data_IF_371131105980
#
_entry.id   IF_371131105980
#
_cell.length_a   1.000
_cell.length_b   1.000
_cell.length_c   1.000
_cell.angle_alpha   90.00
_cell.angle_beta   90.00
_cell.angle_gamma   90.00
#
_symmetry.space_group_name_H-M   'P 1'
#
loop_
_entity.id
_entity.type
_entity.pdbx_description
1 polymer ?
#
# COMPACT_ATOMS: atom_id res chain seq x y z
N UNK A 1 -71.26 25.14 10.91
CA UNK A 1 -70.44 26.01 10.42
C UNK A 1 -69.11 24.60 9.51
N UNK A 2 -69.71 24.27 8.06
CA UNK A 2 -68.79 23.61 7.14
C UNK A 2 -67.85 24.46 6.24
N UNK A 3 -67.14 24.85 6.38
CA UNK A 3 -66.06 24.97 5.30
C UNK A 3 -65.11 23.77 4.40
N UNK A 4 -65.91 23.02 3.32
CA UNK A 4 -64.94 22.50 2.76
C UNK A 4 -64.00 22.69 1.79
N UNK A 5 -62.89 22.25 1.98
CA UNK A 5 -61.40 22.71 1.01
C UNK A 5 -61.57 21.80 -0.43
N UNK A 6 -61.86 22.56 -1.46
CA UNK A 6 -62.01 22.07 -2.79
C UNK A 6 -60.61 22.38 -3.25
N UNK A 7 -59.54 21.31 -3.83
CA UNK A 7 -58.73 22.01 -4.62
C UNK A 7 -58.67 20.90 -6.11
N UNK A 8 -58.66 21.82 -6.90
CA UNK A 8 -58.93 21.52 -8.48
C UNK A 8 -58.10 20.45 -8.61
N UNK A 9 -58.09 19.31 -9.54
CA UNK A 9 -57.41 18.72 -10.90
C UNK A 9 -57.54 19.36 -12.10
N UNK A 10 -56.36 19.62 -12.79
CA UNK A 10 -56.01 19.94 -14.17
C UNK A 10 -54.75 19.06 -14.20
N UNK A 11 -55.29 18.25 -15.61
CA UNK A 11 -54.92 17.57 -16.44
C UNK A 11 -53.65 17.82 -17.10
N UNK A 12 -52.56 16.73 -17.04
CA UNK A 12 -51.85 16.36 -18.02
C UNK A 12 -50.96 17.35 -19.41
N UNK A 13 -49.62 17.28 -18.98
CA UNK A 13 -49.06 17.19 -20.30
C UNK A 13 -47.38 16.60 -19.94
N UNK A 14 -47.02 15.81 -20.50
CA UNK A 14 -45.75 15.03 -20.74
C UNK A 14 -44.86 15.46 -21.54
N UNK A 15 -44.58 16.83 -21.91
CA UNK A 15 -43.48 16.79 -22.75
C UNK A 15 -41.87 16.00 -22.45
N UNK A 16 -41.51 15.22 -23.10
CA UNK A 16 -40.44 14.64 -22.87
C UNK A 16 -39.64 15.63 -23.27
N UNK A 17 -38.92 16.07 -22.07
CA UNK A 17 -37.47 17.10 -22.83
C UNK A 17 -36.42 16.68 -22.00
N UNK A 18 -35.26 16.48 -22.44
CA UNK A 18 -33.91 16.98 -22.43
C UNK A 18 -33.35 15.56 -21.43
N UNK A 19 -32.81 14.48 -22.64
CA UNK A 19 -31.21 14.12 -22.16
C UNK A 19 -30.49 15.30 -21.98
N UNK A 20 -30.48 15.53 -20.69
CA UNK A 20 -28.92 17.13 -20.78
C UNK A 20 -27.94 15.96 -19.70
N UNK A 21 -27.03 15.35 -20.39
CA UNK A 21 -26.37 14.89 -19.13
C UNK A 21 -25.61 15.93 -18.39
N UNK A 22 -26.29 16.38 -17.64
CA UNK A 22 -25.68 17.06 -16.29
C UNK A 22 -25.20 16.49 -15.36
N UNK A 23 -23.66 15.75 -14.96
CA UNK A 23 -22.71 15.49 -14.73
C UNK A 23 -21.54 16.19 -14.48
N UNK A 24 -20.89 17.05 -14.21
CA UNK A 24 -19.95 17.53 -13.29
C UNK A 24 -19.71 18.50 -12.43
N UNK A 25 -20.36 19.01 -11.50
CA UNK A 25 -20.24 19.27 -10.14
C UNK A 25 -19.37 19.07 -9.05
N UNK A 26 -18.08 18.52 -8.58
CA UNK A 26 -17.80 18.27 -7.26
C UNK A 26 -17.31 16.95 -7.49
N UNK A 27 -16.03 16.60 -7.90
CA UNK A 27 -15.06 15.52 -7.75
C UNK A 27 -14.83 14.67 -5.82
N UNK A 28 -14.57 13.82 -5.62
CA UNK A 28 -14.48 13.39 -4.19
C UNK A 28 -12.88 13.63 -3.95
N UNK A 29 -12.60 13.92 -2.57
CA UNK A 29 -11.33 14.15 -2.42
C UNK A 29 -11.30 12.52 -1.36
N UNK A 30 -9.94 12.07 -1.57
CA UNK A 30 -10.43 10.46 -1.15
C UNK A 30 -8.87 10.18 -0.24
N UNK A 31 -7.66 10.80 0.08
CA UNK A 31 -6.81 10.78 0.55
C UNK A 31 -5.48 12.16 0.59
N UNK A 32 -4.51 12.37 1.40
CA UNK A 32 -3.48 12.97 1.95
C UNK A 32 -2.49 12.01 2.13
N UNK A 33 -1.39 12.31 1.58
CA UNK A 33 -0.14 11.84 1.58
C UNK A 33 0.83 12.79 2.49
N UNK A 34 1.83 12.60 2.20
CA UNK A 34 2.71 13.40 2.30
C UNK A 34 3.18 14.68 1.34
N UNK A 35 3.27 13.79 0.54
CA UNK A 35 3.76 14.01 -0.65
C UNK A 35 3.26 14.93 -1.88
N UNK A 36 1.23 14.79 -1.22
CA UNK A 36 0.30 15.26 -2.09
C UNK A 36 -1.01 14.58 -2.16
N UNK A 37 -2.07 14.27 -2.94
CA UNK A 37 -3.12 13.90 -2.59
C UNK A 37 -3.57 13.55 -3.68
N UNK A 38 -5.15 12.69 -2.91
CA UNK A 38 -5.83 12.02 -4.02
C UNK A 38 -7.07 12.46 -4.24
N UNK A 39 -7.38 12.15 -5.62
CA UNK A 39 -8.84 12.87 -6.03
C UNK A 39 -9.30 12.10 -7.30
N UNK A 40 -10.56 11.86 -7.15
CA UNK A 40 -11.97 11.09 -8.21
C UNK A 40 -13.10 12.09 -8.78
N UNK A 41 -13.25 11.83 -10.07
CA UNK A 41 -12.54 11.67 -11.34
C UNK A 41 -11.22 11.82 -11.30
N UNK A 42 -10.29 11.42 -12.02
CA UNK A 42 -9.32 11.46 -12.18
C UNK A 42 -9.69 13.00 -13.48
N UNK A 43 -8.36 14.02 -13.17
CA UNK A 43 -8.01 14.98 -14.15
C UNK A 43 -7.33 14.67 -15.20
N UNK A 44 -8.28 15.00 -16.33
CA UNK A 44 -7.62 14.82 -17.73
C UNK A 44 -6.30 15.36 -17.88
N UNK A 45 -5.14 14.77 -18.70
CA UNK A 45 -4.20 15.21 -18.94
C UNK A 45 -4.40 16.27 -20.61
N UNK A 46 -4.28 17.72 -20.60
CA UNK A 46 -4.71 18.33 -22.05
C UNK A 46 -3.38 17.86 -22.76
N UNK A 47 -2.27 17.89 -22.22
CA UNK A 47 -1.18 16.99 -23.11
C UNK A 47 -0.55 16.17 -22.53
N UNK A 48 0.16 14.73 -22.79
CA UNK A 48 0.88 14.27 -22.86
C UNK A 48 2.52 14.45 -22.21
N UNK A 49 3.25 13.98 -21.59
CA UNK A 49 4.49 14.05 -21.60
C UNK A 49 5.34 13.43 -22.67
N UNK A 50 6.55 13.49 -23.51
CA UNK A 50 7.10 13.00 -24.09
C UNK A 50 7.72 11.54 -23.82
N UNK A 51 7.63 11.25 -22.55
CA UNK A 51 7.99 9.98 -22.04
C UNK A 51 7.16 9.04 -22.34
N UNK A 52 5.60 8.69 -22.52
CA UNK A 52 5.02 7.58 -22.85
C UNK A 52 3.98 8.05 -24.12
N UNK A 53 4.12 7.04 -24.89
CA UNK A 53 2.88 6.45 -25.77
C UNK A 53 1.53 5.94 -25.22
N UNK A 54 0.67 6.60 -24.39
CA UNK A 54 -0.66 5.75 -24.23
C UNK A 54 -0.88 6.75 -25.11
N UNK A 55 -2.48 6.47 -25.39
CA UNK A 55 -3.66 7.43 -25.74
C UNK A 55 -3.91 8.40 -24.45
N UNK A 56 -4.91 9.10 -24.97
CA UNK A 56 -5.58 10.12 -23.48
C UNK A 56 -6.21 9.29 -23.32
N UNK A 57 -7.02 9.35 -22.18
CA UNK A 57 -7.88 8.35 -21.47
C UNK A 57 -9.02 9.60 -22.27
N UNK A 58 -10.10 8.86 -22.35
CA UNK A 58 -11.72 9.23 -22.90
C UNK A 58 -11.82 9.95 -21.54
N UNK A 59 -12.36 11.68 -21.52
CA UNK A 59 -13.11 12.19 -20.24
C UNK A 59 -14.42 10.95 -19.83
N UNK A 60 -14.99 10.33 -20.72
CA UNK A 60 -16.31 9.47 -20.08
C UNK A 60 -15.91 8.42 -19.28
N UNK A 61 -14.59 8.29 -19.43
CA UNK A 61 -13.78 7.18 -18.74
C UNK A 61 -13.18 7.70 -17.17
N UNK A 62 -13.25 9.21 -16.91
CA UNK A 62 -12.50 9.19 -16.07
C UNK A 62 -12.61 9.23 -14.50
N UNK A 63 -13.76 8.78 -14.52
CA UNK A 63 -14.38 8.11 -13.52
C UNK A 63 -14.05 6.90 -12.96
N UNK A 64 -13.42 6.00 -13.97
CA UNK A 64 -12.97 4.82 -13.92
C UNK A 64 -11.20 5.11 -12.99
N UNK A 65 -10.75 6.13 -13.06
CA UNK A 65 -9.47 6.77 -12.25
C UNK A 65 -9.33 7.60 -11.63
N UNK A 66 -8.28 7.97 -11.01
CA UNK A 66 -7.99 8.90 -9.79
C UNK A 66 -6.65 9.63 -10.07
N UNK A 67 -6.56 10.82 -9.76
CA UNK A 67 -5.47 11.96 -9.87
C UNK A 67 -4.84 11.76 -8.60
N UNK A 68 -2.92 11.10 -8.31
CA UNK A 68 -2.60 11.45 -7.19
C UNK A 68 -1.38 12.35 -7.37
N UNK A 69 -1.77 13.33 -6.94
CA UNK A 69 -1.11 14.87 -7.21
C UNK A 69 0.38 14.69 -6.65
N UNK A 70 1.00 15.06 -7.06
CA UNK A 70 2.08 15.45 -6.29
C UNK A 70 2.88 16.74 -6.64
N UNK A 71 2.88 17.34 -5.41
CA UNK A 71 2.73 18.99 -5.03
C UNK A 71 4.12 19.09 -5.52
N UNK A 72 5.54 19.03 -5.52
CA UNK A 72 6.44 19.04 -5.42
C UNK A 72 7.38 17.96 -5.98
N UNK A 73 7.82 17.51 -7.24
CA UNK A 73 8.03 16.50 -7.85
C UNK A 73 9.53 16.20 -7.34
N UNK A 74 9.90 15.73 -6.43
CA UNK A 74 11.48 15.36 -6.45
C UNK A 74 12.20 13.93 -7.05
N UNK A 75 13.11 13.67 -6.53
CA UNK A 75 14.04 12.37 -7.48
C UNK A 75 13.25 11.05 -7.49
N UNK A 76 12.18 10.45 -6.61
CA UNK A 76 11.57 9.38 -6.32
C UNK A 76 10.23 9.65 -7.45
N UNK A 77 10.06 10.10 -8.14
CA UNK A 77 8.69 10.61 -8.93
C UNK A 77 9.30 9.61 -10.00
N UNK A 78 10.28 10.06 -10.32
CA UNK A 78 10.92 9.41 -12.21
C UNK A 78 11.07 7.91 -11.67
N UNK A 79 11.48 7.29 -10.24
CA UNK A 79 11.92 5.56 -10.32
C UNK A 79 9.97 5.32 -9.66
N UNK A 80 9.19 5.97 -9.21
CA UNK A 80 7.79 5.08 -8.98
C UNK A 80 7.03 5.15 -10.61
N UNK A 81 7.74 5.98 -11.61
CA UNK A 81 6.96 5.85 -12.74
C UNK A 81 7.33 5.28 -13.49
N UNK A 82 8.95 4.83 -13.43
CA UNK A 82 9.50 3.55 -13.97
C UNK A 82 9.40 1.96 -13.75
N UNK A 83 8.91 1.92 -12.34
CA UNK A 83 8.57 1.04 -11.70
C UNK A 83 6.76 0.36 -12.21
N UNK A 84 5.89 1.57 -12.50
CA UNK A 84 5.13 1.55 -13.02
C UNK A 84 4.78 0.75 -13.99
N UNK A 85 6.21 1.11 -15.41
CA UNK A 85 5.78 0.99 -16.36
C UNK A 85 6.51 -0.33 -16.25
N UNK A 86 7.52 -0.57 -15.99
CA UNK A 86 7.74 -2.47 -15.55
C UNK A 86 7.30 -3.39 -15.09
N UNK A 87 6.09 -3.04 -14.22
CA UNK A 87 4.66 -3.64 -13.53
C UNK A 87 4.06 -3.94 -14.67
N UNK A 88 3.81 -2.64 -15.88
CA UNK A 88 2.29 -2.52 -16.66
C UNK A 88 2.99 -3.72 -17.64
N UNK A 89 4.14 -3.99 -17.71
CA UNK A 89 4.59 -4.93 -18.91
C UNK A 89 4.50 -6.37 -18.82
N UNK A 90 4.11 -6.67 -17.41
CA UNK A 90 3.99 -8.35 -16.81
C UNK A 90 2.03 -8.36 -17.27
N UNK A 91 1.93 -9.37 -18.65
CA UNK A 91 0.71 -9.82 -18.19
C UNK A 91 -0.10 -10.22 -17.18
N UNK A 92 -1.22 -9.29 -17.13
CA UNK A 92 -2.51 -9.17 -15.95
C UNK A 92 -1.92 -8.57 -14.61
N UNK A 93 -0.60 -7.18 -15.33
CA UNK A 93 -0.80 -6.85 -13.93
C UNK A 93 -1.35 -6.19 -13.05
N UNK A 94 -2.76 -5.70 -14.19
CA UNK A 94 -4.06 -4.50 -13.30
C UNK A 94 -5.09 -5.91 -12.65
N UNK A 95 -4.43 -6.99 -12.99
CA UNK A 95 -5.22 -8.12 -11.70
C UNK A 95 -4.48 -7.65 -9.92
N UNK A 96 -3.25 -7.28 -9.55
CA UNK A 96 -2.36 -6.83 -8.77
C UNK A 96 -2.20 -5.66 -8.51
N UNK A 97 -2.03 -4.85 -9.41
CA UNK A 97 -1.75 -3.53 -9.09
C UNK A 97 -2.39 -2.47 -9.40
N UNK A 98 -2.11 -1.28 -8.32
CA UNK A 98 -2.70 0.14 -9.33
C UNK A 98 -1.36 0.69 -9.50
N UNK A 99 -0.96 1.00 -10.87
CA UNK A 99 0.18 1.32 -11.81
C UNK A 99 -0.27 2.99 -12.13
N UNK A 100 0.90 3.81 -12.16
CA UNK A 100 0.64 4.91 -13.09
C UNK A 100 0.34 4.33 -14.20
N UNK A 101 -0.44 4.86 -15.37
CA UNK A 101 -1.11 4.66 -16.68
C UNK A 101 -0.60 5.86 -17.68
N UNK A 102 -0.67 7.23 -17.09
CA UNK A 102 -0.42 8.16 -17.94
C UNK A 102 0.03 9.32 -16.86
N UNK A 103 0.72 10.47 -17.04
CA UNK A 103 1.17 11.56 -16.52
C UNK A 103 1.29 12.52 -17.07
N UNK A 104 1.16 13.94 -16.55
CA UNK A 104 1.28 15.41 -16.99
C UNK A 104 1.06 16.49 -15.98
N UNK A 105 1.83 17.67 -16.41
CA UNK A 105 1.74 18.83 -15.40
C UNK A 105 0.23 19.33 -15.82
N UNK A 106 0.29 20.09 -14.05
CA UNK A 106 -1.42 20.78 -14.19
C UNK A 106 -1.08 22.23 -14.19
N UNK A 107 -1.25 22.46 -14.82
CA UNK A 107 -0.91 24.52 -15.41
C UNK A 107 -1.82 24.77 -15.13
N UNK A 108 -3.55 24.88 -14.36
CA UNK A 108 -4.07 25.12 -13.94
C UNK A 108 -5.25 24.48 -12.96
N UNK A 109 -5.61 25.30 -12.29
CA UNK A 109 -6.42 24.49 -11.36
C UNK A 109 -8.38 24.28 -12.10
N UNK A 110 -8.45 22.70 -11.96
CA UNK A 110 -9.99 22.89 -12.68
C UNK A 110 -10.81 24.16 -12.13
N UNK A 111 -11.59 24.59 -13.22
CA UNK A 111 -12.90 25.37 -12.29
C UNK A 111 -14.22 24.93 -11.92
N UNK A 112 -14.28 23.37 -12.24
CA UNK A 112 -15.56 22.88 -12.07
C UNK A 112 -15.10 21.99 -10.87
N UNK A 113 -14.34 22.42 -10.42
CA UNK A 113 -13.88 20.76 -9.11
C UNK A 113 -13.70 21.86 -7.48
N UNK A 114 -14.24 21.52 -6.74
CA UNK A 114 -14.47 21.80 -5.33
C UNK A 114 -13.28 21.23 -4.11
N UNK A 115 -12.97 19.81 -5.04
CA UNK A 115 -12.18 19.22 -4.39
C UNK A 115 -10.35 19.31 -4.20
N UNK A 116 -10.31 20.20 -5.62
CA UNK A 116 -9.01 21.27 -5.60
C UNK A 116 -9.12 22.67 -5.27
N UNK A 117 -7.77 23.16 -4.88
CA UNK A 117 -7.29 25.06 -4.79
C UNK A 117 -6.21 25.17 -4.95
N UNK A 118 -6.25 25.86 -5.41
CA UNK A 118 -4.88 26.87 -5.40
C UNK A 118 -4.67 27.63 -4.00
N UNK A 119 -3.62 27.39 -3.53
CA UNK A 119 -2.87 27.35 -2.12
C UNK A 119 -1.73 28.19 -2.28
N UNK A 120 -1.31 28.84 -1.15
CA UNK A 120 0.15 29.38 -0.84
C UNK A 120 0.32 28.41 0.21
N UNK A 121 1.71 27.57 0.07
CA UNK A 121 2.48 26.56 1.13
C UNK A 121 3.28 27.28 2.06
N UNK A 122 3.16 27.35 2.93
CA UNK A 122 4.18 28.20 3.84
C UNK A 122 4.80 27.39 4.46
N UNK A 123 4.60 26.02 4.73
CA UNK A 123 5.68 25.05 5.33
C UNK A 123 5.58 23.57 4.64
N UNK A 124 6.56 22.70 4.29
CA UNK A 124 6.37 21.41 3.76
C UNK A 124 6.09 20.70 4.88
N UNK A 125 6.11 20.91 6.12
CA UNK A 125 5.72 19.72 7.10
C UNK A 125 4.84 19.70 7.81
N UNK A 126 3.99 20.19 8.28
CA UNK A 126 2.80 20.83 8.56
C UNK A 126 1.24 21.25 7.92
N UNK A 127 1.33 20.74 6.83
CA UNK A 127 0.42 21.21 6.16
C UNK A 127 -0.35 22.51 6.20
N UNK A 128 0.55 23.76 6.42
CA UNK A 128 0.41 24.72 6.49
C UNK A 128 0.08 25.64 5.34
N UNK A 129 -1.26 26.11 4.86
CA UNK A 129 -1.02 26.49 3.65
C UNK A 129 -2.70 27.11 3.69
N UNK A 130 -2.50 28.78 3.27
CA UNK A 130 -3.74 30.20 2.79
C UNK A 130 -4.20 29.64 1.54
N UNK A 131 -5.53 28.66 1.56
CA UNK A 131 -6.57 28.97 0.61
C UNK A 131 -6.36 30.30 -0.31
N UNK A 132 -6.19 30.25 -1.72
CA UNK A 132 -6.09 31.62 -2.05
C UNK A 132 -7.17 32.11 -3.15
N UNK A 133 -8.21 30.61 -3.27
CA UNK A 133 -9.42 30.76 -4.31
C UNK A 133 -10.01 30.07 -3.42
N UNK A 134 -10.90 30.83 -2.62
CA UNK A 134 -12.34 30.16 -1.74
C UNK A 134 -13.29 30.18 -2.78
N UNK A 135 -13.98 29.21 -3.74
CA UNK A 135 -14.88 29.24 -4.36
C UNK A 135 -15.52 28.87 -3.02
N UNK A 136 -17.07 29.09 -3.27
CA UNK A 136 -18.36 28.67 -2.34
C UNK A 136 -18.34 27.09 -2.08
N UNK A 137 -18.32 26.51 -1.03
CA UNK A 137 -18.35 25.44 -0.41
C UNK A 137 -17.49 24.17 -0.84
N UNK A 138 -15.59 24.97 -0.89
CA UNK A 138 -15.03 24.42 -0.61
C UNK A 138 -14.21 24.32 1.20
N UNK A 139 -14.39 22.94 1.42
CA UNK A 139 -13.33 22.72 2.94
C UNK A 139 -12.40 22.26 3.11
N UNK A 140 -11.56 23.19 3.45
CA UNK A 140 -9.78 22.44 3.93
C UNK A 140 -9.79 21.36 3.86
N UNK A 141 -10.38 20.68 4.12
CA UNK A 141 -10.24 19.37 5.00
C UNK A 141 -10.43 18.10 3.81
N UNK A 142 -11.06 18.89 2.82
CA UNK A 142 -11.44 17.72 2.38
C UNK A 142 -10.97 18.65 0.18
N UNK A 143 -9.84 19.05 0.26
CA UNK A 143 -9.49 19.61 -0.41
C UNK A 143 -8.17 19.62 -1.19
N UNK A 144 -7.74 19.17 -2.23
CA UNK A 144 -6.08 19.07 -2.49
C UNK A 144 -5.81 21.07 -2.62
N UNK A 145 -4.93 21.19 -1.70
CA UNK A 145 -3.92 22.32 -1.74
C UNK A 145 -2.92 22.21 -2.97
N UNK A 146 -3.07 23.06 -3.48
CA UNK A 146 -1.67 23.15 -4.98
C UNK A 146 -1.04 24.55 -5.30
N UNK A 147 -0.10 24.79 -5.83
CA UNK A 147 0.75 26.00 -5.77
C UNK A 147 1.12 25.16 -7.61
N UNK A 148 0.38 26.19 -8.52
CA UNK A 148 1.08 25.65 -9.74
C UNK A 148 1.86 26.17 -10.24
N UNK A 149 2.55 27.53 -9.34
CA UNK A 149 4.16 27.89 -9.81
C UNK A 149 4.99 26.91 -9.01
N UNK A 150 4.62 25.54 -7.94
CA UNK A 150 5.68 24.75 -8.13
C UNK A 150 5.73 23.39 -9.30
N UNK A 151 5.18 23.65 -10.43
CA UNK A 151 4.68 22.99 -11.33
C UNK A 151 4.26 20.95 -11.16
N UNK A 152 2.85 21.46 -10.12
CA UNK A 152 2.31 20.02 -9.67
C UNK A 152 2.26 19.21 -10.68
N UNK A 153 2.55 17.33 -10.54
CA UNK A 153 2.38 16.68 -11.38
C UNK A 153 0.67 16.10 -11.31
N UNK A 154 0.63 15.52 -12.38
CA UNK A 154 -0.87 14.65 -11.61
C UNK A 154 -0.45 12.86 -12.38
N UNK A 155 -0.05 12.30 -11.60
CA UNK A 155 -0.26 10.80 -12.02
C UNK A 155 -1.51 10.21 -12.16
N UNK A 156 -1.82 9.82 -13.45
CA UNK A 156 -3.16 9.15 -12.87
C UNK A 156 -3.17 7.40 -13.40
N UNK A 157 -4.15 6.82 -12.10
CA UNK A 157 -4.29 5.36 -12.01
C UNK A 157 -5.55 4.92 -11.64
N UNK A 158 -6.17 3.71 -12.12
CA UNK A 158 -7.10 3.40 -11.77
C UNK A 158 -7.53 3.53 -10.68
N UNK A 159 -8.95 3.27 -10.25
CA UNK A 159 -9.44 3.47 -8.90
C UNK A 159 -9.48 2.00 -8.65
N UNK A 160 -9.00 1.87 -6.68
CA UNK A 160 -8.56 1.25 -6.31
C UNK A 160 -9.78 0.74 -5.37
N UNK A 161 -10.79 1.42 -5.17
CA UNK A 161 -11.78 1.23 -4.24
C UNK A 161 -11.27 2.06 -2.69
N UNK A 162 -11.68 0.94 -1.76
CA UNK A 162 -10.94 1.73 -0.46
C UNK A 162 -9.84 0.55 0.59
N UNK A 163 -8.78 1.51 0.98
CA UNK A 163 -7.58 0.81 2.01
C UNK A 163 -8.02 -0.71 2.66
N UNK A 164 -7.57 -1.38 3.22
CA UNK A 164 -7.61 -2.90 3.96
C UNK A 164 -7.86 -2.52 5.40
N UNK A 165 -7.31 -1.54 5.48
CA UNK A 165 -6.98 -0.97 6.85
C UNK A 165 -8.64 0.01 7.47
N UNK A 166 -9.07 0.76 6.57
CA UNK A 166 -10.68 1.39 6.63
C UNK A 166 -11.37 0.39 6.42
N UNK A 167 -11.48 -1.13 5.52
CA UNK A 167 -12.26 -2.00 5.38
C UNK A 167 -12.40 -2.48 6.38
N UNK A 168 -11.23 -3.34 7.34
CA UNK A 168 -11.54 -4.11 8.34
C UNK A 168 -11.39 -3.52 9.57
N UNK A 169 -11.27 -2.05 9.99
CA UNK A 169 -11.65 -1.33 10.66
C UNK A 169 -13.38 -0.78 11.23
N UNK A 170 -13.75 -1.52 9.63
CA UNK A 170 -15.45 -1.20 9.55
C UNK A 170 -15.71 -2.25 10.19
N UNK A 171 -16.74 -1.30 11.55
CA UNK A 171 -17.54 -1.92 12.25
C UNK A 171 -18.72 -2.56 11.91
N UNK A 172 -19.40 -4.35 11.40
CA UNK A 172 -20.60 -4.44 10.62
C UNK A 172 -21.82 -4.48 11.02
N UNK A 173 -22.05 -3.97 12.32
CA UNK A 173 -23.31 -3.84 13.26
C UNK A 173 -23.92 -2.35 13.18
N UNK A 174 -22.72 -1.27 11.98
CA UNK A 174 -22.48 0.12 11.89
C UNK A 174 -24.29 0.25 10.85
N UNK A 175 -24.03 -0.24 9.56
CA UNK A 175 -24.76 -0.48 8.92
C UNK A 175 -24.32 -1.68 7.77
N UNK A 176 -25.50 -2.97 7.89
CA UNK A 176 -24.64 -4.39 7.17
C UNK A 176 -25.20 -4.14 6.00
N UNK A 177 -25.58 -3.50 5.28
CA UNK A 177 -26.22 -2.96 4.10
C UNK A 177 -24.89 -2.13 2.93
N UNK A 178 -23.98 -2.29 3.87
CA UNK A 178 -22.76 -0.80 2.84
C UNK A 178 -22.12 -1.83 2.10
N UNK A 179 -21.69 -1.39 1.33
CA UNK A 179 -20.46 -2.10 0.56
C UNK A 179 -19.31 -2.43 1.55
N UNK A 180 -19.02 -1.75 2.45
CA UNK A 180 -18.01 -1.81 3.58
C UNK A 180 -17.96 -3.28 3.91
N UNK A 181 -19.25 -3.25 4.55
CA UNK A 181 -19.27 -4.58 5.19
C UNK A 181 -19.43 -5.53 4.30
N UNK A 182 -20.12 -5.54 3.12
CA UNK A 182 -20.03 -6.57 2.28
C UNK A 182 -18.46 -6.91 1.86
N UNK A 183 -17.55 -6.03 1.74
CA UNK A 183 -16.13 -6.42 1.52
C UNK A 183 -15.77 -6.88 2.84
N UNK A 184 -15.91 -6.50 4.19
CA UNK A 184 -15.43 -7.26 5.29
C UNK A 184 -15.84 -8.86 5.51
N UNK A 185 -17.05 -9.00 5.10
CA UNK A 185 -17.70 -10.40 4.80
C UNK A 185 -16.46 -11.10 3.56
N UNK A 186 -16.35 -10.87 2.31
CA UNK A 186 -15.94 -11.30 1.57
C UNK A 186 -14.59 -11.32 1.87
N UNK A 187 -13.77 -10.78 2.82
CA UNK A 187 -12.24 -10.49 2.74
C UNK A 187 -11.95 -11.50 3.73
N UNK A 188 -12.98 -11.81 4.66
CA UNK A 188 -12.50 -13.37 5.82
C UNK A 188 -13.62 -14.28 5.36
N UNK A 189 -14.28 -14.56 4.87
CA UNK A 189 -14.92 -15.56 4.00
C UNK A 189 -14.22 -16.30 2.93
N UNK A 190 -13.00 -15.51 2.40
CA UNK A 190 -12.41 -15.82 1.22
C UNK A 190 -10.96 -15.55 1.86
N UNK A 191 -10.54 -15.70 2.80
CA UNK A 191 -9.43 -15.15 3.59
C UNK A 191 -7.99 -16.24 2.51
N UNK A 192 -8.20 -17.12 2.56
CA UNK A 192 -7.13 -18.51 2.05
C UNK A 192 -6.79 -17.96 0.83
N UNK A 193 -8.07 -17.82 -0.19
CA UNK A 193 -7.66 -17.33 -1.82
C UNK A 193 -7.12 -15.48 -1.81
N UNK A 194 -7.88 -14.86 -0.92
CA UNK A 194 -7.26 -13.56 -0.64
C UNK A 194 -5.73 -13.29 -0.47
N UNK A 195 -5.48 -14.22 0.74
CA UNK A 195 -4.04 -14.40 0.75
C UNK A 195 -2.98 -15.08 -0.60
N UNK A 196 -3.83 -16.10 -0.89
CA UNK A 196 -2.75 -16.69 -2.34
C UNK A 196 -3.08 -15.46 -3.63
N UNK A 197 -3.85 -14.50 -3.65
CA UNK A 197 -4.14 -13.61 -4.55
C UNK A 197 -3.04 -12.31 -4.15
N UNK A 198 -2.85 -12.07 -3.32
CA UNK A 198 -1.96 -10.99 -2.47
C UNK A 198 -0.24 -11.73 -2.40
N UNK A 199 -0.26 -13.14 -2.26
CA UNK A 199 1.16 -13.60 -2.36
C UNK A 199 1.81 -13.72 -4.19
N UNK A 200 0.58 -14.12 -5.08
CA UNK A 200 0.84 -13.76 -5.86
C UNK A 200 1.36 -12.91 -6.82
N UNK A 201 0.97 -12.20 -6.23
CA UNK A 201 1.45 -10.25 -6.69
C UNK A 201 2.65 -10.06 -6.18
N UNK A 202 3.11 -10.18 -4.96
CA UNK A 202 4.71 -10.45 -4.29
C UNK A 202 5.33 -10.93 -4.95
N UNK A 203 5.21 -12.28 -6.04
CA UNK A 203 5.79 -13.13 -6.68
C UNK A 203 5.68 -12.47 -8.18
N UNK A 204 5.22 -11.58 -9.00
CA UNK A 204 5.35 -10.68 -9.73
C UNK A 204 5.85 -9.43 -9.39
N UNK A 205 6.26 -8.73 -8.37
CA UNK A 205 7.02 -7.94 -8.45
C UNK A 205 8.37 -8.65 -8.05
N UNK A 206 8.90 -9.47 -7.11
CA UNK A 206 9.98 -9.78 -7.03
C UNK A 206 10.77 -10.32 -8.47
N UNK A 207 9.91 -11.24 -9.19
CA UNK A 207 10.35 -11.80 -10.30
C UNK A 207 10.75 -10.61 -11.63
N UNK A 208 10.19 -9.55 -11.38
CA UNK A 208 10.51 -8.17 -12.07
C UNK A 208 11.92 -7.85 -11.54
N UNK A 209 12.29 -8.45 -10.29
CA UNK A 209 13.49 -7.56 -9.52
C UNK A 209 12.71 -6.07 -8.78
N UNK A 210 11.43 -5.79 -8.76
CA UNK A 210 11.03 -4.92 -7.66
C UNK A 210 10.62 -5.20 -6.55
N UNK A 211 11.11 -4.75 -5.59
CA UNK A 211 10.60 -4.37 -4.02
C UNK A 211 9.78 -3.34 -3.60
N UNK A 212 8.65 -3.99 -2.60
CA UNK A 212 7.64 -3.37 -2.73
C UNK A 212 8.67 -1.60 -1.30
N UNK A 213 8.65 -2.06 -0.26
CA UNK A 213 9.36 -1.89 0.90
C UNK A 213 8.24 -1.28 1.58
N UNK A 214 6.75 -1.26 0.96
CA UNK A 214 6.05 -0.50 2.29
C UNK A 214 4.90 -1.27 1.96
N UNK A 215 4.47 -2.45 2.03
CA UNK A 215 3.49 -3.62 2.49
C UNK A 215 2.88 -3.06 3.93
N UNK A 216 1.38 -2.74 3.95
CA UNK A 216 0.65 -2.61 5.29
C UNK A 216 -0.80 -2.31 4.17
N UNK A 217 -1.95 -2.63 5.95
CA UNK A 217 -3.04 -2.18 5.67
C UNK A 217 -3.46 -1.02 4.50
N UNK A 218 -2.83 -0.32 4.51
CA UNK A 218 -2.86 0.68 4.30
C UNK A 218 -2.48 1.12 2.22
N UNK A 219 -1.64 0.44 2.23
CA UNK A 219 -1.37 0.10 0.34
C UNK A 219 -1.42 -1.15 -0.51
N UNK A 220 -2.57 -1.73 0.39
CA UNK A 220 -3.41 -2.75 -0.22
C UNK A 220 -5.00 -1.98 -0.23
N UNK A 221 -5.44 -1.78 -1.70
CA UNK A 221 -6.54 -1.54 -1.85
C UNK A 221 -7.90 -2.83 -2.22
N UNK A 222 -9.18 -2.49 -2.03
CA UNK A 222 -10.53 -3.44 -2.12
C UNK A 222 -11.42 -2.41 -2.73
N UNK A 223 -11.57 -3.23 -3.82
CA UNK A 223 -12.73 -2.76 -4.09
C UNK A 223 -13.72 -4.42 -4.60
N UNK A 224 -15.47 -3.78 -4.81
CA UNK A 224 -15.70 -4.82 -5.43
C UNK A 224 -15.73 -5.55 -7.01
N UNK A 225 -15.71 -6.68 -7.59
CA UNK A 225 -16.23 -6.71 -8.66
C UNK A 225 -17.45 -6.24 -9.22
N UNK A 226 -17.80 -6.31 -10.52
CA UNK A 226 -18.88 -5.74 -11.06
C UNK A 226 -20.11 -6.45 -10.53
N UNK A 227 -20.01 -8.28 -10.09
CA UNK A 227 -21.03 -9.06 -9.87
C UNK A 227 -20.96 -8.56 -7.80
N UNK A 228 -19.99 -8.06 -7.34
CA UNK A 228 -20.25 -7.79 -5.96
C UNK A 228 -20.00 -9.40 -5.71
N UNK A 229 -19.63 -10.08 -5.66
CA UNK A 229 -19.53 -11.49 -5.25
C UNK A 229 -17.98 -11.61 -4.49
N UNK A 230 -17.07 -11.01 -5.82
CA UNK A 230 -15.40 -11.32 -5.48
C UNK A 230 -14.63 -9.69 -5.09
N UNK A 231 -13.75 -9.78 -4.36
CA UNK A 231 -12.91 -8.40 -4.18
C UNK A 231 -11.60 -8.48 -5.19
N UNK A 232 -11.70 -7.41 -5.77
CA UNK A 232 -10.37 -6.60 -6.49
C UNK A 232 -9.11 -6.46 -5.18
N UNK A 233 -8.69 -7.02 -5.40
CA UNK A 233 -7.16 -6.72 -4.12
C UNK A 233 -6.05 -6.49 -5.01
N UNK A 234 -5.45 -5.20 -5.10
CA UNK A 234 -4.55 -4.61 -5.51
C UNK A 234 -3.44 -4.14 -4.60
N UNK A 235 -2.20 -4.21 -4.87
CA UNK A 235 -1.18 -3.03 -4.19
C UNK A 235 -1.08 -1.96 -5.06
N UNK A 236 -0.65 -0.90 -4.31
CA UNK A 236 -0.80 0.69 -4.61
C UNK A 236 0.64 1.23 -3.53
N UNK A 237 0.95 2.20 -3.82
CA UNK A 237 1.76 3.05 -3.49
C UNK A 237 3.25 2.76 -3.73
N UNK A 238 3.92 2.36 -5.14
CA UNK A 238 5.08 2.27 -5.22
C UNK A 238 6.15 3.63 -5.04
N UNK A 239 6.33 4.45 -4.22
CA UNK A 239 6.90 5.84 -4.03
C UNK A 239 7.93 5.56 -3.42
N UNK A 240 8.14 4.69 -2.91
CA UNK A 240 9.03 3.80 -1.51
C UNK A 240 9.86 2.74 -2.00
N UNK A 241 9.27 2.26 -3.43
CA UNK A 241 9.33 0.54 -4.07
C UNK A 241 10.67 0.84 -4.75
N UNK A 242 11.85 -0.24 -5.05
CA UNK A 242 13.05 -0.23 -5.85
C UNK A 242 13.00 -1.02 -7.14
N UNK A 243 13.53 -0.77 -7.94
CA UNK A 243 13.83 -1.73 -8.95
C UNK A 243 15.53 -2.31 -8.43
N UNK A 244 15.43 -3.41 -8.90
CA UNK A 244 16.64 -3.95 -8.13
C UNK A 244 17.91 -3.87 -9.07
N UNK A 245 18.44 -3.05 -10.13
CA UNK A 245 19.32 -2.88 -11.12
C UNK A 245 20.57 -3.25 -10.84
N UNK A 246 21.39 -3.69 -11.53
CA UNK A 246 23.01 -4.29 -11.43
C UNK A 246 23.62 -3.28 -10.49
N UNK A 247 23.21 -1.67 -11.25
CA UNK A 247 23.85 -0.46 -10.70
C UNK A 247 23.19 0.25 -9.01
N UNK A 248 22.31 -0.28 -8.64
CA UNK A 248 21.56 0.33 -7.91
C UNK A 248 22.42 -0.99 -6.74
N UNK A 249 22.18 -2.27 -6.81
CA UNK A 249 22.33 -3.37 -5.99
C UNK A 249 24.15 -2.97 -5.54
N UNK A 250 24.92 -2.34 -6.23
CA UNK A 250 26.48 -2.84 -6.38
C UNK A 250 26.79 -1.44 -5.01
N UNK A 251 25.74 -0.65 -4.80
CA UNK A 251 26.05 0.20 -4.14
C UNK A 251 25.84 0.34 -2.38
N UNK A 252 26.56 0.56 -1.48
CA UNK A 252 26.51 0.33 0.00
C UNK A 252 25.51 1.52 0.39
N UNK A 253 25.15 3.05 -0.75
CA UNK A 253 24.60 3.88 0.14
C UNK A 253 23.47 3.67 -0.27
N UNK A 254 22.89 2.45 -1.05
CA UNK A 254 21.13 1.80 -1.43
C UNK A 254 20.65 0.92 -0.05
N UNK A 255 21.61 0.92 0.95
CA UNK A 255 21.02 0.28 2.06
C UNK A 255 20.12 1.33 3.08
N UNK A 256 19.30 1.51 2.47
CA UNK A 256 18.40 2.31 3.66
C UNK A 256 16.96 1.85 4.28
N UNK A 257 16.02 2.29 5.17
CA UNK A 257 15.00 1.79 5.67
C UNK A 257 14.28 2.85 5.36
N UNK A 258 13.73 2.57 4.20
CA UNK A 258 12.08 3.06 4.04
C UNK A 258 10.98 2.36 4.13
N UNK A 259 9.62 3.28 4.46
CA UNK A 259 8.36 2.78 4.79
C UNK A 259 7.80 2.85 6.29
N UNK A 260 6.73 1.73 6.66
CA UNK A 260 6.29 2.57 7.86
C UNK A 260 7.12 1.14 9.03
N UNK A 261 7.68 2.18 9.78
CA UNK A 261 8.80 1.12 10.63
C UNK A 261 7.69 -0.04 11.44
N UNK A 262 6.76 0.10 11.98
CA UNK A 262 6.18 -1.13 12.53
C UNK A 262 6.08 -2.65 11.58
N UNK A 263 6.41 -2.19 9.87
CA UNK A 263 6.82 -2.91 9.01
C UNK A 263 7.94 -3.44 8.80
N UNK A 264 8.89 -2.76 9.43
CA UNK A 264 10.37 -3.27 9.18
C UNK A 264 10.77 -4.84 9.46
N UNK A 265 11.50 -5.75 8.87
CA UNK A 265 11.80 -7.00 9.04
C UNK A 265 13.62 -6.76 10.32
N UNK A 266 13.69 -7.72 10.88
CA UNK A 266 15.28 -7.41 11.82
C UNK A 266 16.11 -7.56 11.00
N UNK A 267 16.20 -7.99 9.94
CA UNK A 267 17.81 -7.98 9.05
C UNK A 267 17.54 -6.39 8.51
N UNK A 268 16.13 -6.17 7.95
CA UNK A 268 16.92 -4.75 6.55
C UNK A 268 17.11 -3.49 8.80
N UNK A 269 16.53 -3.91 10.15
CA UNK A 269 17.36 -2.79 10.88
C UNK A 269 18.88 -3.06 11.24
N UNK A 270 18.96 -4.79 11.36
CA UNK A 270 20.70 -5.09 11.35
C UNK A 270 21.48 -4.30 10.86
N UNK A 271 21.19 -4.88 9.29
CA UNK A 271 21.95 -4.29 8.03
C UNK A 271 22.10 -2.48 7.94
N UNK A 272 21.08 -2.04 8.27
CA UNK A 272 21.16 -0.87 7.89
C UNK A 272 22.23 0.25 9.41
N UNK A 273 21.61 -0.38 10.34
CA UNK A 273 22.11 -0.10 12.00
C UNK A 273 23.98 -0.67 11.64
N UNK A 274 24.11 -1.82 11.54
CA UNK A 274 25.92 -2.02 10.79
C UNK A 274 26.30 -1.28 10.08
N UNK A 275 25.56 -0.51 8.80
CA UNK A 275 26.43 0.39 7.79
C UNK A 275 26.05 1.61 8.22
N UNK A 276 24.96 1.94 9.02
CA UNK A 276 25.41 3.35 9.50
C UNK A 276 26.60 3.32 10.40
N UNK A 277 27.06 2.76 11.57
CA UNK A 277 27.80 2.29 12.55
C UNK A 277 28.84 2.11 12.31
N UNK A 278 29.24 1.68 11.08
CA UNK A 278 30.65 1.09 10.66
C UNK A 278 31.51 1.64 11.03
N UNK A 279 31.95 2.74 11.46
CA UNK A 279 33.33 3.45 11.94
C UNK A 279 33.11 3.74 13.75
N UNK A 280 31.75 3.10 14.24
CA UNK A 280 31.90 2.49 15.76
C UNK A 280 32.49 0.96 15.99
N UNK A 281 32.03 0.12 14.90
CA UNK A 281 32.72 -1.51 15.23
C UNK A 281 34.00 -1.09 14.60
N UNK A 282 34.39 -0.33 13.55
CA UNK A 282 36.03 -0.50 13.20
C UNK A 282 37.16 0.40 14.40
N UNK A 283 36.16 1.19 15.43
CA UNK A 283 36.76 1.28 16.69
C UNK A 283 36.81 0.25 17.87
N UNK A 284 36.32 -0.80 17.58
CA UNK A 284 36.22 -1.96 17.97
C UNK A 284 34.77 -1.73 18.93
N UNK A 285 34.07 -1.35 19.12
CA UNK A 285 32.79 -0.95 19.97
C UNK A 285 31.77 -1.76 19.39
N UNK A 286 31.18 -3.14 19.07
CA UNK A 286 30.34 -3.98 18.18
C UNK A 286 29.83 -4.22 18.80
N UNK A 287 29.58 -4.23 20.68
CA UNK A 287 28.88 -4.26 21.49
C UNK A 287 27.91 -3.28 21.88
N UNK A 288 28.47 -2.03 21.76
CA UNK A 288 27.67 -1.04 21.58
C UNK A 288 26.06 -1.16 20.40
N UNK A 289 26.82 -1.41 19.20
CA UNK A 289 26.42 -1.52 18.30
C UNK A 289 25.21 -2.15 18.37
N UNK A 290 25.53 -3.58 18.66
CA UNK A 290 24.45 -4.53 18.54
C UNK A 290 23.75 -4.13 19.99
N UNK A 291 23.47 -3.90 20.86
CA UNK A 291 22.51 -3.05 21.93
C UNK A 291 21.88 -1.75 21.19
N UNK A 292 22.32 -0.92 20.18
CA UNK A 292 21.17 -0.25 19.45
C UNK A 292 20.27 -0.88 18.48
N UNK A 293 21.29 -1.97 18.06
CA UNK A 293 20.40 -3.24 17.07
C UNK A 293 18.83 -3.98 17.89
N UNK A 294 19.52 -3.96 19.13
CA UNK A 294 18.60 -4.58 20.13
C UNK A 294 17.51 -3.62 20.61
N UNK A 295 17.58 -2.19 21.08
CA UNK A 295 16.89 -1.38 21.03
C UNK A 295 15.88 -0.80 19.93
N UNK A 296 16.28 -0.58 18.86
CA UNK A 296 15.43 -0.18 17.42
C UNK A 296 15.08 -1.87 17.25
N UNK A 297 15.36 -3.02 17.06
CA UNK A 297 14.35 -4.37 17.27
C UNK A 297 13.21 -4.10 17.77
N UNK A 298 13.70 -3.70 19.13
CA UNK A 298 12.23 -3.61 20.05
C UNK A 298 11.85 -2.81 20.19
N UNK A 299 11.87 -1.47 19.38
CA UNK A 299 10.86 -0.65 19.71
C UNK A 299 9.67 -0.67 18.74
N UNK A 300 10.02 -1.44 17.81
CA UNK A 300 8.97 -1.82 16.68
C UNK A 300 7.97 -3.31 16.39
N UNK A 301 7.03 -2.96 16.31
CA UNK A 301 5.82 -3.57 16.69
C UNK A 301 5.72 -5.38 16.80
N UNK A 302 6.91 -5.76 16.28
CA UNK A 302 6.54 -7.16 16.11
C UNK A 302 6.48 -8.33 17.35
N UNK A 303 7.35 -7.75 18.38
CA UNK A 303 7.67 -7.56 19.74
C UNK A 303 6.18 -8.10 20.08
N UNK A 304 5.22 -7.46 19.94
CA UNK A 304 3.86 -7.22 20.55
C UNK A 304 3.06 -8.07 19.46
N UNK A 305 3.36 -8.28 18.36
CA UNK A 305 2.17 -8.58 17.14
C UNK A 305 3.04 -10.48 16.95
N UNK A 306 3.90 -10.71 17.14
CA UNK A 306 4.46 -12.46 17.16
C UNK A 306 3.94 -12.63 18.40
N UNK A 307 4.60 -12.23 19.52
CA UNK A 307 4.36 -12.65 21.22
C UNK A 307 3.03 -13.14 21.10
N UNK A 308 1.99 -11.41 20.86
CA UNK A 308 0.44 -12.22 21.12
C UNK A 308 -0.26 -13.27 20.02
N UNK A 309 0.67 -13.02 19.24
CA UNK A 309 -0.16 -14.05 17.88
C UNK A 309 0.14 -15.75 18.34
N UNK A 310 1.17 -15.66 19.78
CA UNK A 310 1.30 -17.39 20.26
C UNK A 310 0.72 -17.03 22.02
N UNK A 311 0.69 -16.29 22.59
CA UNK A 311 0.98 -16.07 23.72
C UNK A 311 1.96 -17.66 24.61
N UNK A 312 3.38 -17.55 23.97
CA UNK A 312 4.45 -18.54 23.87
C UNK A 312 5.35 -17.73 24.70
N UNK A 313 6.12 -18.13 25.99
CA UNK A 313 7.29 -17.61 26.42
C UNK A 313 8.66 -18.59 25.65
N UNK A 314 8.33 -19.45 25.56
CA UNK A 314 9.31 -20.49 24.66
C UNK A 314 9.86 -19.52 23.58
N UNK A 315 8.89 -19.61 22.71
CA UNK A 315 8.92 -19.06 21.26
C UNK A 315 9.81 -17.30 21.53
N UNK A 316 9.13 -16.77 22.90
CA UNK A 316 9.91 -15.38 23.02
C UNK A 316 11.44 -15.10 23.43
N UNK A 317 11.55 -16.51 24.32
CA UNK A 317 12.83 -16.83 24.42
C UNK A 317 13.96 -17.04 23.38
N UNK A 318 13.60 -18.25 22.53
CA UNK A 318 14.24 -18.00 21.71
C UNK A 318 14.28 -16.89 20.50
N UNK A 319 13.41 -15.83 20.27
CA UNK A 319 13.05 -14.97 19.77
C UNK A 319 14.34 -14.05 19.99
N UNK A 320 14.50 -14.46 21.65
CA UNK A 320 16.07 -13.57 22.24
C UNK A 320 16.82 -13.78 21.70
N UNK A 321 17.42 -15.13 21.65
CA UNK A 321 18.55 -15.79 21.08
C UNK A 321 18.80 -15.45 20.03
N UNK A 322 18.13 -15.72 18.74
CA UNK A 322 18.04 -15.60 17.27
C UNK A 322 18.51 -13.95 17.05
N UNK A 323 17.68 -13.27 17.59
CA UNK A 323 18.42 -11.50 17.37
C UNK A 323 20.06 -11.37 17.43
N UNK A 324 20.59 -12.01 18.49
CA UNK A 324 21.73 -12.02 18.55
C UNK A 324 22.63 -12.37 17.70
N UNK A 325 22.64 -13.28 17.49
CA UNK A 325 22.67 -14.50 16.18
C UNK A 325 22.89 -13.53 14.70
N UNK A 326 21.34 -13.47 14.18
CA UNK A 326 21.43 -12.45 13.19
C UNK A 326 22.62 -11.53 12.72
N UNK A 327 22.26 -10.60 14.23
CA UNK A 327 23.41 -9.01 14.38
C UNK A 327 24.77 -9.61 13.38
N UNK A 328 25.42 -10.87 14.65
CA UNK A 328 26.68 -11.40 14.17
C UNK A 328 26.99 -12.03 13.18
N UNK A 329 25.68 -12.56 12.03
CA UNK A 329 25.83 -12.80 11.04
C UNK A 329 25.92 -11.71 10.12
N UNK A 330 25.26 -10.77 10.16
CA UNK A 330 24.86 -9.60 9.25
C UNK A 330 26.27 -9.01 9.91
N UNK A 331 26.80 -8.65 10.75
CA UNK A 331 28.25 -7.99 10.81
C UNK A 331 28.93 -8.78 10.38
N UNK A 332 28.95 -10.21 9.72
CA UNK A 332 30.63 -10.98 9.10
C UNK A 332 30.16 -10.45 8.10
N UNK A 333 28.78 -10.69 7.40
CA UNK A 333 28.72 -10.55 5.73
C UNK A 333 29.14 -8.84 5.73
N UNK A 334 29.05 -8.18 5.98
CA UNK A 334 29.12 -7.09 6.10
C UNK A 334 30.94 -6.79 6.24
N UNK A 335 31.78 -7.11 6.92
CA UNK A 335 32.90 -7.34 7.38
C UNK A 335 33.62 -8.46 5.81
N UNK A 336 33.04 -9.45 5.44
CA UNK A 336 33.30 -9.81 4.39
C UNK A 336 33.16 -9.61 3.40
N UNK A 337 32.56 -8.28 2.84
CA UNK A 337 32.39 -7.54 1.48
C UNK A 337 30.62 -8.62 0.79
N UNK A 338 30.56 -9.27 1.61
CA UNK A 338 29.06 -10.59 0.91
C UNK A 338 27.67 -9.68 1.34
N UNK A 339 27.53 -8.99 2.27
CA UNK A 339 26.22 -8.03 2.17
C UNK A 339 25.75 -8.21 0.93
N UNK A 340 25.95 -7.17 0.33
CA UNK A 340 25.29 -6.47 -1.22
C UNK A 340 24.47 -7.58 -1.99
N UNK A 341 25.18 -8.55 -2.57
CA UNK A 341 24.30 -9.71 -3.06
C UNK A 341 23.40 -10.28 -2.40
N UNK A 342 23.48 -10.62 -1.11
CA UNK A 342 22.49 -11.34 -0.26
C UNK A 342 21.17 -10.24 0.22
N UNK A 343 21.58 -9.21 0.76
CA UNK A 343 20.74 -7.75 0.72
C UNK A 343 19.60 -8.15 -0.13
N UNK A 344 19.96 -7.41 -1.47
CA UNK A 344 19.40 -7.04 -2.84
C UNK A 344 19.11 -8.32 -3.76
N UNK A 345 19.42 -9.86 -3.30
CA UNK A 345 19.48 -10.77 -4.40
C UNK A 345 20.31 -10.38 -5.38
N UNK A 346 20.22 -11.67 -6.21
CA UNK A 346 20.81 -11.75 -7.84
C UNK A 346 19.81 -12.07 -8.70
N UNK A 347 20.14 -11.75 -9.28
CA UNK A 347 19.25 -12.23 -10.95
C UNK A 347 18.77 -13.53 -10.67
N UNK A 348 19.97 -14.46 -10.41
CA UNK A 348 18.88 -15.80 -9.96
C UNK A 348 18.67 -16.42 -8.65
N UNK A 349 18.64 -15.36 -7.77
CA UNK A 349 18.39 -15.34 -6.46
C UNK A 349 17.16 -14.61 -5.88
N UNK A 350 16.20 -13.95 -6.92
CA UNK A 350 15.53 -12.65 -7.09
C UNK A 350 14.73 -12.77 -5.48
N UNK A 351 14.18 -13.94 -5.59
CA UNK A 351 13.27 -14.26 -3.98
C UNK A 351 13.74 -14.09 -3.03
N UNK A 352 15.15 -14.69 -2.83
CA UNK A 352 15.97 -14.80 -1.53
C UNK A 352 16.41 -13.79 -0.93
N UNK A 353 16.79 -12.54 -1.47
CA UNK A 353 17.12 -11.42 -0.88
C UNK A 353 16.17 -10.85 0.30
N UNK A 354 17.31 -10.47 1.01
CA UNK A 354 16.63 -10.07 2.54
C UNK A 354 15.73 -9.01 2.22
N UNK A 355 15.70 -8.05 1.31
CA UNK A 355 15.05 -6.44 0.87
C UNK A 355 13.15 -7.29 0.45
N UNK A 356 13.58 -8.48 -0.43
CA UNK A 356 12.43 -9.16 -0.56
C UNK A 356 11.69 -10.39 0.69
N UNK A 357 12.59 -10.75 1.04
CA UNK A 357 11.72 -11.36 2.35
C UNK A 357 11.68 -10.15 3.12
N UNK A 358 11.96 -8.70 3.39
CA UNK A 358 11.23 -8.28 4.17
C UNK A 358 9.33 -7.99 3.85
N UNK A 359 9.53 -8.03 2.23
CA UNK A 359 8.01 -7.83 1.92
C UNK A 359 7.10 -8.99 2.02
N UNK A 360 7.90 -9.99 2.39
CA UNK A 360 6.94 -11.17 3.06
C UNK A 360 6.74 -10.78 4.34
N UNK A 361 7.96 -10.58 4.89
CA UNK A 361 7.48 -10.34 6.53
C UNK A 361 6.53 -9.04 6.89
N UNK A 362 6.46 -8.44 5.86
CA UNK A 362 5.39 -7.13 6.03
C UNK A 362 4.19 -7.60 5.54
N UNK A 363 4.49 -8.29 4.74
CA UNK A 363 2.53 -8.99 4.72
C UNK A 363 2.07 -10.05 5.27
N UNK A 364 3.34 -10.88 5.88
CA UNK A 364 3.08 -11.91 7.12
C UNK A 364 1.95 -10.72 8.39
N UNK A 365 2.40 -9.70 8.83
CA UNK A 365 2.61 -8.70 9.79
C UNK A 365 0.93 -8.07 9.07
N UNK A 366 1.15 -7.82 8.23
CA UNK A 366 -0.26 -7.22 7.82
C UNK A 366 -1.86 -7.74 7.54
N UNK A 367 -1.29 -9.10 7.43
CA UNK A 367 -2.42 -10.21 7.39
C UNK A 367 -3.00 -10.77 9.01
N UNK A 368 -1.60 -10.86 9.67
CA UNK A 368 -1.99 -10.65 11.28
C UNK A 368 -2.97 -9.44 11.93
N UNK A 369 -2.46 -8.52 11.16
CA UNK A 369 -2.86 -7.30 11.82
C UNK A 369 -4.63 -7.02 11.72
N UNK A 370 -4.68 -7.53 10.40
CA UNK A 370 -6.07 -7.69 9.77
C UNK A 370 -6.94 -8.71 10.54
N UNK A 371 -6.29 -9.56 11.14
CA UNK A 371 -7.69 -11.10 11.78
C UNK A 371 -7.44 -9.61 13.47
N UNK A 372 -6.24 -9.53 13.71
CA UNK A 372 -6.72 -9.21 15.10
C UNK A 372 -7.69 -7.65 14.90
N UNK A 373 -7.25 -6.62 14.27
CA UNK A 373 -8.72 -5.69 14.20
C UNK A 373 -10.10 -6.52 13.74
N UNK A 374 -9.97 -7.48 12.78
CA UNK A 374 -11.52 -8.05 12.41
C UNK A 374 -12.00 -8.34 14.18
N UNK A 375 -10.87 -9.67 15.00
CA UNK A 375 -11.45 -10.07 15.92
C UNK A 375 -11.91 -9.24 16.95
N UNK A 376 -11.29 -8.08 17.14
CA UNK A 376 -11.22 -7.04 17.66
C UNK A 376 -12.43 -6.07 17.78
N UNK A 377 -13.09 -5.51 16.44
CA UNK A 377 -14.28 -4.98 15.75
C UNK A 377 -15.38 -5.62 15.15
N UNK A 378 -15.10 -7.09 14.74
CA UNK A 378 -16.55 -8.18 14.51
C UNK A 378 -16.46 -8.94 14.86
N UNK A 379 -15.24 -9.70 15.78
CA UNK A 379 -16.13 -10.72 15.87
C UNK A 379 -14.65 -11.86 17.20
N UNK A 380 -15.44 -10.99 18.60
CA UNK A 380 -14.69 -11.59 19.29
C UNK A 380 -13.93 -13.12 19.40
N UNK A 381 -14.80 -14.12 19.13
CA UNK A 381 -14.87 -15.53 18.65
C UNK A 381 -14.24 -16.10 17.88
N UNK A 382 -13.49 -14.88 16.58
CA UNK A 382 -12.98 -15.98 15.74
C UNK A 382 -11.79 -16.20 16.14
N UNK A 383 -11.71 -17.70 15.35
CA UNK A 383 -10.18 -18.46 15.89
C UNK A 383 -9.86 -18.58 14.43
N UNK A 384 -7.86 -18.21 14.78
CA UNK A 384 -7.41 -18.42 13.60
C UNK A 384 -7.14 -20.07 12.90
N UNK A 385 -6.62 -20.01 11.81
CA UNK A 385 -6.60 -21.29 11.61
C UNK A 385 -5.17 -22.05 11.66
N UNK A 386 -5.05 -23.11 12.01
CA UNK A 386 -3.49 -23.97 12.44
C UNK A 386 -3.16 -23.36 11.63
N UNK A 387 -2.95 -24.01 10.50
CA UNK A 387 -2.44 -23.56 9.19
C UNK A 387 -1.86 -22.49 8.70
N UNK A 388 -3.17 -21.27 8.69
CA UNK A 388 -2.53 -20.23 8.69
C UNK A 388 -2.08 -19.55 9.65
N UNK A 389 -1.30 -19.77 10.88
CA UNK A 389 -0.93 -19.65 11.62
C UNK A 389 0.35 -20.11 11.67
N UNK A 390 0.87 -21.47 11.21
CA UNK A 390 1.60 -21.57 10.93
C UNK A 390 2.85 -21.22 9.39
N UNK A 391 1.49 -20.57 8.61
CA UNK A 391 2.28 -19.78 7.37
C UNK A 391 2.88 -18.68 7.85
N UNK A 392 2.27 -17.54 8.88
CA UNK A 392 2.45 -16.48 9.50
C UNK A 392 3.97 -16.96 9.74
N UNK A 393 4.13 -17.28 10.62
CA UNK A 393 5.02 -18.20 11.84
C UNK A 393 6.20 -18.45 10.68
N UNK A 394 6.19 -19.36 9.61
CA UNK A 394 7.21 -19.23 7.94
C UNK A 394 7.53 -17.50 7.73
N UNK A 395 6.53 -17.28 7.66
CA UNK A 395 6.54 -15.44 6.82
C UNK A 395 7.10 -14.55 7.78
N UNK A 396 6.93 -14.48 9.06
CA UNK A 396 7.15 -13.78 10.58
C UNK A 396 8.50 -14.13 11.06
N UNK A 397 9.16 -15.46 10.39
CA UNK A 397 10.29 -15.98 11.16
C UNK A 397 11.50 -14.90 10.81
N UNK A 398 12.04 -14.84 12.49
CA UNK A 398 12.88 -13.56 12.51
C UNK A 398 14.57 -13.78 11.41
N UNK A 399 15.00 -15.07 11.24
CA UNK A 399 16.04 -15.29 10.63
C UNK A 399 15.66 -15.19 9.20
N UNK A 400 16.30 -14.54 8.75
CA UNK A 400 15.60 -14.20 7.08
C UNK A 400 16.15 -15.58 6.24
N UNK A 401 17.46 -16.16 6.03
CA UNK A 401 17.46 -17.74 5.78
C UNK A 401 16.25 -18.68 5.63
N UNK A 402 15.93 -18.55 7.31
CA UNK A 402 14.78 -19.76 7.48
C UNK A 402 13.43 -19.00 7.06
N UNK A 403 13.24 -17.62 6.78
CA UNK A 403 12.01 -17.12 6.11
C UNK A 403 11.64 -17.61 5.00
N UNK A 404 10.23 -18.09 4.43
CA UNK A 404 9.48 -18.48 3.34
C UNK A 404 10.17 -17.36 2.64
N UNK A 405 10.17 -17.52 1.33
CA UNK A 405 10.06 -16.69 0.34
C UNK A 405 8.77 -16.68 -0.42
N UNK A 406 8.31 -15.48 -0.97
CA UNK A 406 6.80 -15.73 -1.82
C UNK A 406 6.54 -16.70 -2.66
N UNK A 407 7.02 -18.09 -2.81
CA UNK A 407 7.07 -19.13 -3.81
C UNK A 407 6.95 -20.13 -2.95
N UNK A 408 7.71 -20.20 -1.24
CA UNK A 408 7.62 -21.15 -0.40
C UNK A 408 6.25 -20.98 -0.04
N UNK A 409 5.75 -19.36 0.69
CA UNK A 409 4.82 -19.09 1.07
C UNK A 409 3.30 -19.79 0.37
N UNK A 410 3.96 -19.47 -0.72
CA UNK A 410 2.35 -19.28 -2.00
C UNK A 410 2.38 -21.45 -2.30
N UNK A 411 3.21 -22.04 -1.69
CA UNK A 411 3.35 -23.67 -1.96
C UNK A 411 2.92 -24.24 -0.50
N UNK A 412 2.66 -23.35 0.45
CA UNK A 412 2.49 -23.70 1.85
C UNK A 412 0.59 -24.48 1.73
N UNK A 413 0.93 -25.19 3.18
CA UNK A 413 -0.32 -26.52 2.72
C UNK A 413 -1.47 -25.60 2.91
N UNK A 414 -1.52 -24.26 3.98
CA UNK A 414 -2.85 -23.61 3.65
C UNK A 414 -3.12 -22.99 2.44
N UNK A 415 -2.58 -22.85 1.50
CA UNK A 415 -2.54 -22.66 0.35
C UNK A 415 -2.90 -23.18 -1.31
N UNK A 416 -2.23 -25.08 -0.60
CA UNK A 416 -2.58 -25.60 -1.10
C UNK A 416 -4.20 -26.22 -0.96
N UNK A 417 -4.65 -26.45 -3.01
CA UNK A 417 -5.93 -26.30 -3.09
C UNK A 417 -6.93 -27.90 -2.02
N UNK A 418 -7.04 -27.45 -0.88
CA UNK A 418 -8.19 -28.56 -0.63
C UNK A 418 -9.36 -28.13 -1.48
N UNK A 419 -9.22 -29.32 -2.34
CA UNK A 419 -10.55 -29.74 -3.09
C UNK A 419 -11.47 -29.83 -1.93
N UNK A 420 -12.21 -29.46 -2.09
CA UNK A 420 -13.76 -29.65 -1.50
C UNK A 420 -14.10 -31.13 -1.59
N UNK A 421 -13.97 -32.24 -0.86
CA UNK A 421 -13.76 -33.60 -0.82
C UNK A 421 -15.22 -33.33 0.77
N UNK A 422 -16.17 -33.01 1.17
CA UNK A 422 -17.22 -33.92 0.65
C UNK A 422 -18.22 -34.33 2.19
N UNK A 423 -19.33 -33.70 2.15
CA UNK A 423 -20.61 -34.19 1.72
C UNK A 423 -22.06 -33.28 2.40
#
# INVERSE_FOLDING_TARGET
MRIKYRSYKKNHKTNRGKILTFKMKGGKYLSKGSFGCVVKPAIACETLTSMQQSQLIPNNMLDNYVSKIIREPDHHLENEINISNVLQKTKSSSKYFITIINTCNLSKIPNNRINIAQATIHSKKKNNFTLTNTRSGINKNKTCPLNISKNPINLIMPYGGYDLDKVIRYKKYTNPSTSLAKMVKLYIDNLQQNIKHMLLGIVIMHKNRVAHRDIKLGNILLDLDKTETKLLIRYTDFGLSELLTGDYTSKYENIHLRGTAQFYSPELIAVKTIYIEQDTIKRGDVNHVKEKFFINSDEDNIKKLTVKMLADTALYNNYLAIRGELFDKINSLFNNNKILPIFFGTYDNKFNGYLQKGDIYALGATIYESLKEHIKYNDSTYKIDPLLKDLLYKMLNMDPDNRFNAIQALNHPYLANKKVINH
#
